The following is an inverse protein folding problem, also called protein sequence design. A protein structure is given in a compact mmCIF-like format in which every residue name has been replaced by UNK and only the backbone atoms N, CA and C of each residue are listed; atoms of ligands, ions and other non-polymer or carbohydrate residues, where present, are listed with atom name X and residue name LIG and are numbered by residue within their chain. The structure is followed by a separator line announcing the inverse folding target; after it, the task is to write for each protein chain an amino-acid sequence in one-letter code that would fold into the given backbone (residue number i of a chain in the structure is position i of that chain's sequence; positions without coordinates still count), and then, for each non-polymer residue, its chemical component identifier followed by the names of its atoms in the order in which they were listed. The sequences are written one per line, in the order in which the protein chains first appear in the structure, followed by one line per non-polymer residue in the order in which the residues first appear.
data_IF_669435489194
#
_entry.id   IF_669435489194
#
_cell.length_a   1.000
_cell.length_b   1.000
_cell.length_c   1.000
_cell.angle_alpha   90.00
_cell.angle_beta   90.00
_cell.angle_gamma   90.00
#
_symmetry.space_group_name_H-M   'P 1'
#
loop_
_entity.id
_entity.type
_entity.pdbx_description
1 polymer ?
#
# COMPACT_ATOMS: atom_id res chain seq x y z
N UNK A 1 -19.88 8.98 10.40
CA UNK A 1 -19.91 8.04 9.35
C UNK A 1 -18.02 7.55 9.00
N UNK A 2 -17.33 6.84 8.90
CA UNK A 2 -16.20 6.89 8.92
C UNK A 2 -15.71 6.55 7.08
N UNK A 3 -14.74 7.42 6.85
CA UNK A 3 -14.67 6.99 5.50
C UNK A 3 -13.90 5.65 5.66
N UNK A 4 -13.73 5.18 4.51
CA UNK A 4 -12.37 3.88 4.44
C UNK A 4 -11.14 4.54 4.53
N UNK A 5 -10.50 3.25 5.49
CA UNK A 5 -8.75 3.59 5.54
C UNK A 5 -8.18 3.08 4.57
N UNK A 6 -7.03 3.43 4.39
CA UNK A 6 -6.05 3.25 3.29
C UNK A 6 -5.74 1.80 3.07
N UNK A 7 -5.68 1.15 4.04
CA UNK A 7 -5.54 -0.06 3.94
C UNK A 7 -6.79 -1.19 3.12
N UNK A 8 -7.62 -0.92 3.53
CA UNK A 8 -9.68 -1.39 2.92
C UNK A 8 -9.56 -0.67 1.42
N UNK A 9 -8.86 0.77 1.21
CA UNK A 9 -9.12 0.99 -0.17
C UNK A 9 -7.76 0.42 -1.17
N UNK A 10 -7.00 0.25 -0.92
CA UNK A 10 -5.65 -0.35 -1.71
C UNK A 10 -6.25 -2.03 -1.58
N UNK A 11 -6.57 -2.90 -0.50
CA UNK A 11 -7.04 -4.25 -0.64
C UNK A 11 -8.13 -4.19 -1.40
N UNK A 12 -8.73 -3.24 -1.65
CA UNK A 12 -10.02 -3.31 -2.88
C UNK A 12 -9.76 -3.10 -4.01
N UNK A 13 -9.09 -2.27 -3.98
CA UNK A 13 -8.44 -2.12 -5.72
C UNK A 13 -7.81 -3.43 -6.16
N UNK A 14 -7.28 -4.02 -5.37
CA UNK A 14 -5.99 -5.04 -6.01
C UNK A 14 -6.80 -6.29 -6.11
N UNK A 15 -8.23 -6.70 -5.95
CA UNK A 15 -9.07 -7.60 -5.91
C UNK A 15 -8.91 -7.68 -7.44
N UNK A 16 -8.49 -9.62 -7.54
CA UNK A 16 -8.19 -10.05 -8.73
C UNK A 16 -6.91 -9.87 -9.46
N UNK A 17 -6.14 -9.13 -8.76
CA UNK A 17 -4.50 -9.14 -9.36
C UNK A 17 -3.59 -9.84 -7.98
N UNK A 18 -3.55 -9.44 -7.03
CA UNK A 18 -2.91 -10.39 -6.00
C UNK A 18 -3.60 -10.60 -4.63
N UNK A 19 -3.37 -11.35 -3.88
CA UNK A 19 -4.09 -11.08 -2.75
C UNK A 19 -3.23 -10.34 -1.70
N UNK A 20 -4.35 -9.46 -1.07
CA UNK A 20 -3.72 -8.38 -0.31
C UNK A 20 -4.18 -8.53 1.08
N UNK A 21 -3.19 -8.92 2.06
CA UNK A 21 -3.50 -9.25 3.46
C UNK A 21 -2.73 -7.86 4.34
N UNK A 22 -3.71 -7.29 5.30
CA UNK A 22 -3.61 -6.46 5.66
C UNK A 22 -2.68 -7.04 7.54
N UNK A 23 -1.27 -6.87 7.13
CA UNK A 23 -0.32 -7.21 8.34
C UNK A 23 -0.37 -5.97 9.36
N UNK A 24 -1.12 -6.46 10.95
CA UNK A 24 -1.36 -5.24 11.81
C UNK A 24 -0.51 -5.74 13.36
N UNK A 25 0.63 -5.65 13.51
CA UNK A 25 1.00 -5.69 14.36
C UNK A 25 1.92 -4.85 14.99
N UNK A 26 2.31 -4.90 16.49
CA UNK A 26 2.93 -3.76 17.19
C UNK A 26 4.21 -3.49 16.17
N UNK A 27 5.07 -3.58 15.68
CA UNK A 27 6.36 -3.22 14.91
C UNK A 27 6.69 -3.14 13.35
N UNK A 28 5.12 -4.19 12.92
CA UNK A 28 5.22 -4.32 11.45
C UNK A 28 3.26 -3.77 10.90
N UNK A 29 3.10 -2.92 10.06
CA UNK A 29 2.39 -2.44 9.18
C UNK A 29 2.46 -2.13 7.89
N UNK A 30 1.61 -2.85 7.16
CA UNK A 30 2.06 -2.67 5.64
C UNK A 30 0.85 -3.49 5.03
N UNK A 31 0.77 -3.58 3.80
CA UNK A 31 -0.06 -4.68 3.30
C UNK A 31 0.99 -5.89 2.40
N UNK A 32 0.64 -6.67 2.75
CA UNK A 32 1.89 -8.12 2.14
C UNK A 32 0.84 -8.74 1.17
N UNK A 33 1.88 -8.63 0.06
CA UNK A 33 0.64 -9.13 -1.56
C UNK A 33 1.62 -10.71 -1.72
N UNK A 34 0.36 -11.45 -1.66
CA UNK A 34 0.73 -12.79 -1.96
C UNK A 34 0.00 -13.85 -3.40
N UNK A 35 0.75 -14.37 -3.62
CA UNK A 35 0.37 -15.34 -4.82
C UNK A 35 0.40 -17.37 -4.30
N UNK A 36 -0.63 -17.85 -4.45
CA UNK A 36 -0.09 -19.53 -4.00
C UNK A 36 0.56 -19.36 -2.87
N UNK A 37 -0.09 -18.12 -1.98
CA UNK A 37 0.69 -18.57 -0.39
C UNK A 37 1.63 -18.28 0.08
N UNK A 38 2.10 -17.28 -1.04
CA UNK A 38 3.84 -17.31 -0.81
C UNK A 38 4.02 -15.67 -1.03
N UNK A 39 4.99 -14.59 -0.04
CA UNK A 39 4.59 -13.24 -0.19
C UNK A 39 5.61 -13.21 -1.64
N UNK A 40 4.88 -12.08 -1.98
CA UNK A 40 5.65 -11.54 -3.53
C UNK A 40 6.02 -9.96 -3.75
N UNK A 41 5.35 -9.31 -2.24
CA UNK A 41 5.83 -7.66 -2.01
C UNK A 41 4.56 -7.59 -0.69
N UNK A 42 5.23 -6.19 -1.21
CA UNK A 42 4.16 -5.66 0.08
C UNK A 42 4.06 -4.35 0.03
N UNK A 43 3.42 -3.28 0.45
CA UNK A 43 2.94 -2.02 0.28
C UNK A 43 3.11 -1.23 1.90
N UNK A 44 3.59 -0.22 1.65
CA UNK A 44 3.77 0.37 2.97
C UNK A 44 3.35 1.58 2.34
N UNK A 45 3.62 2.59 3.77
CA UNK A 45 2.69 4.29 3.37
C UNK A 45 3.24 4.80 5.05
N UNK A 46 3.47 6.61 4.55
CA UNK A 46 4.38 6.74 6.12
C UNK A 46 3.91 8.48 5.81
N UNK A 47 3.57 9.13 6.87
CA UNK A 47 2.98 10.68 6.11
C UNK A 47 4.37 11.40 6.50
N UNK A 48 4.53 12.14 5.20
CA UNK A 48 5.88 13.03 4.70
C UNK A 48 5.60 14.60 5.34
N UNK A 49 4.68 14.98 4.90
CA UNK A 49 4.13 15.91 5.44
C UNK A 49 2.68 16.42 6.19
N UNK A 50 2.43 17.61 6.76
CA UNK A 50 1.56 17.98 8.72
C UNK A 50 1.45 18.88 8.49
N UNK A 51 0.44 19.74 8.27
CA UNK A 51 -0.09 21.41 7.99
C UNK A 51 -1.59 21.34 8.87
N UNK A 52 -1.12 21.54 10.23
CA UNK A 52 -3.05 21.80 10.89
C UNK A 52 -3.14 23.27 10.26
N UNK A 53 -2.58 24.40 9.73
CA UNK A 53 -3.29 25.05 9.82
C UNK A 53 -4.18 25.16 8.56
N UNK A 54 -3.98 24.47 7.70
CA UNK A 54 -4.50 23.81 6.37
C UNK A 54 -5.74 22.79 6.33
N UNK A 55 -5.20 21.84 7.59
CA UNK A 55 -5.83 20.19 7.47
C UNK A 55 -5.21 19.95 6.63
N UNK A 56 -3.53 19.64 6.17
CA UNK A 56 -3.55 19.06 5.34
C UNK A 56 -1.92 17.70 5.34
N UNK A 57 -2.52 16.39 4.86
CA UNK A 57 -1.63 15.97 5.10
C UNK A 57 -1.32 15.04 3.77
N UNK A 58 0.33 14.84 4.30
CA UNK A 58 0.66 14.23 3.03
C UNK A 58 1.41 12.79 3.18
N UNK A 59 0.79 11.71 2.15
CA UNK A 59 1.07 10.57 2.24
C UNK A 59 1.99 9.83 0.89
N UNK A 60 2.86 9.41 1.38
CA UNK A 60 3.62 8.51 0.38
C UNK A 60 3.80 7.04 0.69
N UNK A 61 3.19 6.32 -0.61
CA UNK A 61 3.07 4.87 -0.83
C UNK A 61 4.54 3.93 -1.53
N UNK A 62 5.00 3.32 -0.59
CA UNK A 62 6.21 2.21 -1.26
C UNK A 62 5.83 1.12 -1.60
N UNK A 63 5.77 1.05 -2.64
CA UNK A 63 5.58 -0.88 -2.94
C UNK A 63 7.11 -1.62 -3.40
N UNK A 64 7.19 -2.88 -2.56
CA UNK A 64 8.41 -3.05 -2.35
C UNK A 64 7.98 -4.80 -3.05
N UNK A 65 9.90 -5.43 -4.12
CA UNK A 65 8.70 -6.10 -4.03
C UNK A 65 9.75 -7.89 -3.13
N UNK A 66 9.43 -9.06 -3.42
CA UNK A 66 9.49 -10.24 -2.54
C UNK A 66 11.26 -10.12 -1.62
N UNK A 67 12.11 -9.30 -2.44
CA UNK A 67 13.51 -9.09 -1.57
C UNK A 67 13.27 -7.58 -1.14
N UNK A 68 12.29 -6.94 -0.79
CA UNK A 68 12.08 -5.86 -0.24
C UNK A 68 12.62 -4.87 -0.63
N UNK A 69 12.83 -4.58 -2.12
CA UNK A 69 13.53 -3.78 -3.13
C UNK A 69 12.09 -2.95 -3.51
N UNK A 70 12.54 -1.94 -3.60
CA UNK A 70 11.47 -0.58 -4.08
C UNK A 70 11.18 -0.72 -5.39
N UNK A 71 10.12 -0.98 -5.89
CA UNK A 71 9.44 -0.93 -7.05
C UNK A 71 9.27 -0.02 -7.82
N UNK A 72 8.34 0.88 -6.64
CA UNK A 72 7.46 2.39 -6.78
C UNK A 72 7.17 2.85 -5.34
N UNK A 73 7.35 4.36 -6.01
CA UNK A 73 7.29 5.09 -5.55
C UNK A 73 5.74 6.02 -5.21
N UNK A 74 4.58 6.23 -4.96
CA UNK A 74 3.73 7.19 -5.11
C UNK A 74 3.16 8.10 -3.97
N UNK A 75 2.73 9.02 -4.61
CA UNK A 75 1.63 10.12 -3.34
C UNK A 75 0.39 9.84 -3.41
N UNK A 76 0.04 9.26 -4.19
CA UNK A 76 -1.47 8.28 -4.63
C UNK A 76 -1.73 7.61 -4.39
N UNK A 77 -3.00 6.96 -3.45
CA UNK A 77 -2.98 5.62 -3.73
C UNK A 77 -3.44 5.02 -4.59
N UNK A 78 -4.05 5.52 -5.57
CA UNK A 78 -4.63 5.10 -6.95
C UNK A 78 -3.28 4.44 -7.86
N UNK A 79 -2.62 5.84 -7.74
CA UNK A 79 -0.93 5.10 -8.65
C UNK A 79 -0.14 4.43 -8.15
N UNK A 80 -0.43 4.31 -6.46
CA UNK A 80 0.64 3.25 -6.11
C UNK A 80 -0.42 1.41 -6.66
N UNK A 81 -1.95 1.30 -6.67
CA UNK A 81 -2.00 0.44 -7.22
C UNK A 81 -1.97 -0.19 -8.35
N UNK A 82 -1.53 0.94 -9.47
CA UNK A 82 -1.57 0.84 -10.45
C UNK A 82 -0.24 0.14 -10.96
N UNK A 83 0.72 0.75 -10.48
CA UNK A 83 2.20 0.22 -9.96
C UNK A 83 2.26 -1.42 -9.90
N UNK A 84 1.10 -1.57 -8.83
CA UNK A 84 1.32 -3.35 -8.30
C UNK A 84 0.44 -3.70 -9.46
N UNK A 85 -0.70 -3.56 -10.09
CA UNK A 85 -1.00 -4.19 -11.08
C UNK A 85 -0.18 -4.51 -12.87
N UNK A 86 0.37 -3.34 -13.05
CA UNK A 86 1.30 -3.10 -13.94
C UNK A 86 2.80 -4.46 -13.62
N UNK A 87 3.12 -4.18 -12.27
CA UNK A 87 4.68 -6.02 -11.93
C UNK A 87 3.55 -6.87 -11.78
N UNK A 88 2.27 -7.59 -11.75
CA UNK A 88 1.73 -8.43 -11.58
C UNK A 88 1.07 -8.77 -12.71
N UNK A 89 0.78 -8.31 -13.88
CA UNK A 89 0.18 -8.13 -14.63
C UNK A 89 0.53 -9.69 -15.59
#
# INVERSE_FOLDING_TARGET
MEGQTLDKIIIENLKGVVEAVLIDEPKKFWIELRQNGEMVGRIWWDVTEFDFSIDYIKVVFWFEDKDYKTVAVRADVDEICEEVKKYFK
#
